data_IF_923017464133
#
_entry.id   IF_923017464133
#
_cell.length_a   1.000
_cell.length_b   1.000
_cell.length_c   1.000
_cell.angle_alpha   90.00
_cell.angle_beta   90.00
_cell.angle_gamma   90.00
#
_symmetry.space_group_name_H-M   'P 1'
#
loop_
_entity.id
_entity.type
_entity.pdbx_description
1 polymer ?
#
# COMPACT_ATOMS: atom_id res chain seq x y z
N UNK A 1 -9.89 -23.81 14.17
CA UNK A 1 -9.63 -22.34 13.50
C UNK A 1 -10.01 -22.40 11.77
N UNK A 2 -10.94 -21.77 11.63
CA UNK A 2 -11.36 -22.04 9.75
C UNK A 2 -10.12 -21.05 9.20
N UNK A 3 -9.69 -22.04 7.98
CA UNK A 3 -8.69 -22.06 7.43
C UNK A 3 -8.91 -20.46 6.46
N UNK A 4 -9.40 -20.88 6.14
CA UNK A 4 -10.09 -18.88 5.28
C UNK A 4 -9.80 -17.80 6.28
N UNK A 5 -10.16 -17.88 8.05
CA UNK A 5 -9.73 -17.05 8.59
C UNK A 5 -7.92 -16.81 8.82
N UNK A 6 -7.38 -17.98 8.57
CA UNK A 6 -6.07 -17.70 8.54
C UNK A 6 -5.42 -17.02 7.08
N UNK A 7 -6.00 -17.21 6.27
CA UNK A 7 -5.36 -16.70 5.10
C UNK A 7 -5.81 -15.31 4.98
N UNK A 8 -7.05 -14.62 5.19
CA UNK A 8 -7.33 -13.42 5.40
C UNK A 8 -6.35 -12.54 6.33
N UNK A 9 -6.36 -13.13 7.48
CA UNK A 9 -5.21 -12.41 8.35
C UNK A 9 -3.51 -12.68 7.63
N UNK A 10 -3.37 -13.75 7.37
CA UNK A 10 -1.88 -13.32 6.82
C UNK A 10 -1.82 -12.48 5.92
N UNK A 11 -2.82 -12.93 4.93
CA UNK A 11 -2.48 -11.02 3.73
C UNK A 11 -2.33 -9.87 4.39
N UNK A 12 -3.19 -9.52 5.27
CA UNK A 12 -3.83 -8.24 6.02
C UNK A 12 -1.80 -8.28 7.15
N UNK A 13 -1.12 -9.52 7.61
CA UNK A 13 -0.11 -9.05 7.89
C UNK A 13 1.09 -8.78 7.31
N UNK A 14 0.93 -9.43 5.80
CA UNK A 14 1.57 -8.95 4.85
C UNK A 14 1.86 -8.20 4.06
N UNK A 15 0.48 -7.45 3.80
CA UNK A 15 0.30 -5.71 3.53
C UNK A 15 0.21 -4.87 4.61
N UNK A 16 0.20 -4.97 5.89
CA UNK A 16 0.92 -4.02 6.76
C UNK A 16 2.15 -3.99 6.72
N UNK A 17 2.95 -4.92 6.32
CA UNK A 17 4.09 -5.03 6.84
C UNK A 17 4.79 -4.68 5.31
N UNK A 18 4.52 -4.54 4.42
CA UNK A 18 5.13 -4.26 2.67
C UNK A 18 4.42 -2.57 2.79
N UNK A 19 3.36 -2.03 3.64
CA UNK A 19 3.28 -0.84 4.05
C UNK A 19 3.96 0.28 4.54
N UNK A 20 4.16 -0.62 5.94
CA UNK A 20 5.18 0.14 6.80
C UNK A 20 6.77 0.09 5.97
N UNK A 21 7.22 -0.92 5.82
CA UNK A 21 7.81 -0.52 4.75
C UNK A 21 8.57 0.47 3.74
N UNK A 22 7.59 0.53 2.88
CA UNK A 22 7.30 1.41 1.83
C UNK A 22 6.98 3.06 2.26
N UNK A 23 6.21 2.89 3.27
CA UNK A 23 6.21 3.91 4.04
C UNK A 23 7.29 4.65 4.55
N UNK A 24 8.07 4.00 5.50
CA UNK A 24 9.91 4.10 5.85
C UNK A 24 10.77 4.56 4.86
N UNK A 25 10.42 3.77 3.80
CA UNK A 25 11.36 4.11 2.32
C UNK A 25 11.12 5.57 2.08
N UNK A 26 9.40 6.30 2.24
CA UNK A 26 8.74 7.61 1.75
C UNK A 26 9.25 8.41 2.71
N UNK A 27 9.04 7.91 3.76
CA UNK A 27 9.98 9.14 4.52
C UNK A 27 11.01 9.55 4.90
N UNK A 28 11.96 8.24 4.90
CA UNK A 28 13.08 8.51 4.59
C UNK A 28 13.49 9.22 3.20
N UNK A 29 13.13 9.47 2.32
CA UNK A 29 13.53 10.65 0.98
C UNK A 29 13.10 11.39 1.48
N UNK A 30 11.92 11.96 2.30
CA UNK A 30 11.33 12.95 2.34
C UNK A 30 12.30 14.05 3.42
N UNK A 31 12.87 13.02 3.84
CA UNK A 31 13.61 13.55 5.41
C UNK A 31 14.83 14.06 4.39
N UNK A 32 15.54 13.37 3.47
CA UNK A 32 16.77 13.46 2.62
C UNK A 32 16.39 14.81 2.05
N UNK A 33 15.24 14.72 1.13
CA UNK A 33 14.70 15.79 0.40
C UNK A 33 14.86 17.42 1.28
N UNK A 34 14.25 17.49 2.45
CA UNK A 34 13.64 18.61 3.03
C UNK A 34 15.20 19.03 3.33
N UNK A 35 16.46 17.85 4.65
CA UNK A 35 17.99 18.30 4.93
C UNK A 35 18.57 18.70 3.60
N UNK A 36 18.38 18.56 2.51
CA UNK A 36 18.81 19.02 1.15
C UNK A 36 18.41 20.34 0.87
N UNK A 37 17.25 21.33 1.53
CA UNK A 37 16.40 22.37 1.15
C UNK A 37 15.65 21.85 -0.21
N UNK A 38 15.59 21.02 -0.76
CA UNK A 38 14.55 20.52 -1.82
C UNK A 38 13.66 20.69 -1.80
N UNK A 39 12.70 20.84 -2.58
CA UNK A 39 11.30 20.72 -2.84
C UNK A 39 10.58 19.53 -2.45
N UNK A 40 9.53 19.21 -1.75
CA UNK A 40 8.91 17.91 -1.61
C UNK A 40 7.94 17.74 -1.97
N UNK A 41 7.98 17.14 -3.49
CA UNK A 41 7.08 17.07 -4.28
C UNK A 41 5.63 16.46 -3.69
N UNK A 42 4.19 17.26 -3.94
CA UNK A 42 3.28 16.77 -3.41
C UNK A 42 2.73 15.65 -3.63
N UNK A 43 1.99 14.42 -2.88
CA UNK A 43 1.37 13.33 -3.34
C UNK A 43 0.30 13.73 -4.45
N UNK A 44 0.17 13.17 -6.11
CA UNK A 44 -1.35 13.85 -6.18
C UNK A 44 -2.33 12.77 -6.24
N UNK A 45 -2.13 11.62 -5.03
CA UNK A 45 -3.36 10.40 -4.69
C UNK A 45 -3.41 10.76 -3.12
N UNK A 46 -4.00 11.13 -2.66
CA UNK A 46 -4.28 10.45 -0.93
C UNK A 46 -3.55 9.10 -0.88
N UNK A 47 -2.79 9.09 -0.24
CA UNK A 47 -2.32 7.72 0.40
C UNK A 47 -3.57 6.72 1.00
N UNK A 48 -4.18 7.51 2.41
CA UNK A 48 -5.74 7.53 2.94
C UNK A 48 -6.25 6.74 1.87
N UNK A 49 -6.75 7.13 0.68
CA UNK A 49 -7.51 6.62 -0.13
C UNK A 49 -7.20 4.97 -0.66
N UNK A 50 -5.84 5.25 -0.79
CA UNK A 50 -5.38 3.39 -1.43
C UNK A 50 -5.58 2.97 -0.53
N UNK A 51 -5.15 2.95 0.98
CA UNK A 51 -4.97 2.13 2.13
C UNK A 51 -6.51 2.02 2.58
N UNK A 52 -7.51 2.35 2.60
CA UNK A 52 -9.01 2.50 2.49
C UNK A 52 -9.19 1.37 1.68
N UNK A 53 -9.26 1.90 -0.06
CA UNK A 53 -9.28 0.89 -0.70
C UNK A 53 -9.11 -0.51 -0.29
N UNK A 54 -7.86 -0.65 0.26
CA UNK A 54 -7.37 -2.42 -0.05
C UNK A 54 -8.30 -2.71 1.29
N UNK A 55 -8.32 -2.38 2.28
CA UNK A 55 -8.66 -2.74 3.70
C UNK A 55 -10.27 -2.89 3.26
N UNK A 56 -10.88 -2.20 2.62
CA UNK A 56 -12.16 -2.52 1.84
C UNK A 56 -12.04 -3.59 0.88
N UNK A 57 -11.68 -3.78 0.22
CA UNK A 57 -11.12 -5.17 -0.44
C UNK A 57 -11.02 -6.32 0.29
N UNK A 58 -9.71 -6.20 1.30
CA UNK A 58 -9.66 -7.60 1.99
C UNK A 58 -11.01 -7.70 2.92
N UNK A 59 -11.68 -6.91 3.21
CA UNK A 59 -12.82 -7.00 4.10
C UNK A 59 -13.98 -7.59 3.33
N UNK A 60 -14.10 -7.20 2.00
CA UNK A 60 -15.36 -7.49 1.34
C UNK A 60 -15.70 -9.18 1.39
N UNK A 61 -14.26 -9.93 1.64
CA UNK A 61 -14.96 -11.64 1.92
C UNK A 61 -15.34 -11.83 3.02
N UNK A 62 -15.36 -11.31 3.70
CA UNK A 62 -16.01 -11.36 4.95
C UNK A 62 -17.32 -10.56 4.99
N UNK A 63 -17.67 -10.02 4.54
CA UNK A 63 -19.09 -8.89 4.52
C UNK A 63 -20.11 -9.86 3.12
N UNK A 64 -19.28 -10.34 2.33
CA UNK A 64 -20.56 -11.10 1.04
C UNK A 64 -19.42 -12.36 1.18
N UNK A 65 -20.25 -13.79 1.23
CA UNK A 65 -19.29 -14.96 1.27
C UNK A 65 -19.18 -15.49 -0.31
N UNK A 66 -17.83 -14.74 -0.58
CA UNK A 66 -17.73 -15.25 -2.15
C UNK A 66 -16.68 -16.60 -2.01
N UNK A 67 -16.90 -17.23 -3.37
CA UNK A 67 -16.09 -18.10 -3.50
C UNK A 67 -14.45 -17.60 -3.09
N UNK A 68 -14.04 -18.37 -2.93
CA UNK A 68 -12.54 -18.21 -2.19
C UNK A 68 -10.95 -17.92 -3.25
N UNK A 69 -11.44 -18.02 -4.39
CA UNK A 69 -10.87 -17.47 -5.92
C UNK A 69 -11.07 -16.06 -5.87
N UNK A 70 -12.00 -15.40 -5.86
CA UNK A 70 -12.75 -14.07 -5.93
C UNK A 70 -12.33 -13.23 -4.94
N UNK A 71 -11.88 -13.98 -3.93
CA UNK A 71 -11.72 -12.78 -2.57
C UNK A 71 -10.17 -13.39 -2.54
N UNK A 72 -9.36 -13.91 -3.01
CA UNK A 72 -8.06 -13.81 -3.52
C UNK A 72 -7.51 -12.81 -4.47
N UNK A 73 -8.22 -13.46 -5.49
CA UNK A 73 -7.97 -12.29 -6.72
C UNK A 73 -7.98 -10.70 -6.04
N UNK A 74 -9.04 -10.40 -5.53
CA UNK A 74 -9.51 -8.76 -4.94
C UNK A 74 -8.05 -8.39 -4.35
N UNK A 75 -8.23 -9.27 -3.04
CA UNK A 75 -6.92 -9.11 -2.19
C UNK A 75 -5.43 -8.91 -2.68
N UNK A 76 -5.15 -10.08 -3.93
CA UNK A 76 -3.60 -9.46 -4.58
C UNK A 76 -4.30 -8.05 -5.77
N UNK A 77 -5.42 -7.61 -6.53
CA UNK A 77 -5.35 -6.65 -7.07
C UNK A 77 -5.48 -5.26 -6.13
N UNK A 78 -5.84 -4.99 -4.55
CA UNK A 78 -5.77 -4.47 -3.94
C UNK A 78 -4.69 -4.30 -3.43
N UNK A 79 -3.70 -5.24 -3.21
CA UNK A 79 -2.06 -5.43 -2.65
C UNK A 79 -1.18 -4.60 -3.89
N UNK A 80 -1.53 -5.09 -5.08
CA UNK A 80 -0.94 -5.00 -5.88
C UNK A 80 -1.07 -3.23 -6.63
N UNK A 81 -1.92 -2.61 -6.63
CA UNK A 81 -2.86 -1.20 -6.69
C UNK A 81 -2.16 -0.45 -5.64
N UNK A 82 -2.29 -0.62 -4.21
CA UNK A 82 -1.25 0.02 -3.32
C UNK A 82 0.43 0.20 -4.00
N UNK A 83 0.70 -1.40 -3.92
CA UNK A 83 2.70 -1.28 -4.37
C UNK A 83 2.48 -0.40 -5.23
N UNK A 84 2.32 -0.39 -6.42
CA UNK A 84 2.16 0.43 -7.85
C UNK A 84 1.95 1.99 -7.08
N UNK A 85 0.81 2.36 -6.49
CA UNK A 85 1.10 4.22 -6.17
C UNK A 85 2.34 4.29 -5.26
N UNK A 86 2.80 3.67 -4.26
CA UNK A 86 3.43 3.52 -3.32
C UNK A 86 4.92 3.45 -4.05
N UNK A 87 5.45 2.54 -5.07
CA UNK A 87 6.56 2.67 -5.72
C UNK A 87 6.69 4.38 -7.01
N UNK A 88 5.21 4.53 -7.25
CA UNK A 88 5.45 6.22 -8.29
C UNK A 88 5.87 7.19 -7.24
N UNK A 89 5.49 6.83 -6.10
CA UNK A 89 5.85 8.00 -5.16
C UNK A 89 7.05 7.81 -4.93
N UNK A 90 7.72 6.59 -4.58
CA UNK A 90 8.98 6.80 -4.30
C UNK A 90 9.81 7.27 -5.46
N UNK A 91 9.15 6.57 -7.14
CA UNK A 91 10.40 7.49 -8.34
C UNK A 91 10.41 8.90 -7.77
N UNK A 92 8.72 9.37 -8.05
CA UNK A 92 9.08 10.77 -8.10
C UNK A 92 9.95 11.82 -7.03
N UNK A 93 9.87 10.83 -5.71
CA UNK A 93 10.67 11.85 -4.90
C UNK A 93 12.35 10.90 -5.02
N UNK A 94 12.80 10.37 -5.63
CA UNK A 94 14.27 10.36 -6.21
C UNK A 94 14.56 10.96 -7.48
N UNK A 95 13.10 10.89 -8.20
CA UNK A 95 13.57 11.72 -9.14
C UNK A 95 13.94 13.37 -8.89
N UNK A 96 13.13 13.73 -7.95
CA UNK A 96 13.56 14.98 -7.19
C UNK A 96 14.69 15.15 -6.23
N UNK A 97 15.03 14.41 -6.31
CA UNK A 97 16.45 14.27 -5.23
C UNK A 97 17.88 14.35 -5.94
N UNK A 98 17.63 13.87 -7.63
CA UNK A 98 18.48 14.06 -8.27
C UNK A 98 18.69 15.12 -9.26
N UNK A 99 17.73 16.03 -9.35
CA UNK A 99 17.62 17.62 -9.72
C UNK A 99 18.05 18.44 -8.41
#
# INVERSE_FOLDING_TARGET
>A
MNINLIVCISGILIWLLSFLVMNSKINAQKKNLAAKGKNIPKAETSFGASLSLTILVELLPIIIPMKFFAETVACVCGLLGAYIVLNERLINLKKADSE
#
